data_IF_293061565666
#
_entry.id   IF_293061565666
#
_cell.length_a   1.000
_cell.length_b   1.000
_cell.length_c   1.000
_cell.angle_alpha   90.00
_cell.angle_beta   90.00
_cell.angle_gamma   90.00
#
_symmetry.space_group_name_H-M   'P 1'
#
loop_
_entity.id
_entity.type
_entity.pdbx_description
1 polymer ?
#
# COMPACT_ATOMS: atom_id res chain seq x y z
N UNK A 1 2.94 -16.51 -17.61
CA UNK A 1 2.86 -16.06 -16.86
C UNK A 1 2.20 -14.77 -17.63
N UNK A 2 0.64 -14.39 -17.11
CA UNK A 2 0.06 -13.53 -17.48
C UNK A 2 0.89 -11.62 -17.49
N UNK A 3 1.20 -11.10 -18.35
CA UNK A 3 2.18 -9.68 -18.35
C UNK A 3 0.77 -8.78 -17.58
N UNK A 4 1.44 -7.87 -16.70
CA UNK A 4 1.03 -6.53 -16.30
C UNK A 4 1.07 -5.62 -17.01
N UNK A 5 -0.52 -6.05 -18.09
CA UNK A 5 -0.43 -5.46 -19.25
C UNK A 5 -0.97 -3.92 -19.09
N UNK A 6 -1.33 -3.39 -17.89
CA UNK A 6 -1.71 -1.29 -17.57
C UNK A 6 -0.88 -1.25 -16.37
N UNK A 7 -0.05 -0.68 -16.19
CA UNK A 7 0.25 -0.13 -15.42
C UNK A 7 -0.34 1.30 -15.69
N UNK A 8 -1.62 1.49 -14.62
CA UNK A 8 -1.92 2.84 -14.24
C UNK A 8 -1.04 4.02 -13.48
N UNK A 9 -0.48 4.96 -14.20
CA UNK A 9 0.28 5.97 -13.17
C UNK A 9 -0.64 6.54 -11.96
N UNK A 10 -1.78 7.03 -12.06
CA UNK A 10 -2.87 7.74 -11.37
C UNK A 10 -3.36 6.53 -10.27
N UNK A 11 -3.54 5.54 -10.70
CA UNK A 11 -3.49 4.52 -9.35
C UNK A 11 -2.34 4.75 -8.73
N UNK A 12 -1.25 4.29 -8.97
CA UNK A 12 0.33 4.15 -8.61
C UNK A 12 0.35 5.45 -7.99
N UNK A 13 -0.19 6.35 -7.93
CA UNK A 13 0.07 8.04 -7.62
C UNK A 13 -1.43 7.90 -6.23
N UNK A 14 -2.28 7.65 -6.26
CA UNK A 14 -3.00 6.96 -5.42
C UNK A 14 -2.52 6.35 -4.35
N UNK A 15 -1.84 5.03 -4.74
CA UNK A 15 -1.84 4.07 -3.58
C UNK A 15 -0.56 4.41 -2.76
N UNK A 16 1.03 5.56 -4.09
CA UNK A 16 2.04 6.17 -3.00
C UNK A 16 1.31 6.97 -1.98
N UNK A 17 0.28 8.04 -2.04
CA UNK A 17 -0.10 8.96 -1.57
C UNK A 17 -0.79 8.16 0.19
N UNK A 18 -1.76 7.27 -0.25
CA UNK A 18 -2.43 7.10 0.52
C UNK A 18 -1.24 5.55 1.96
N UNK A 19 0.02 5.16 1.03
CA UNK A 19 0.76 5.04 1.93
C UNK A 19 1.14 5.66 2.82
N UNK A 20 2.28 7.06 1.96
CA UNK A 20 2.24 7.77 2.88
C UNK A 20 1.67 8.54 4.14
N UNK A 21 0.49 9.09 3.77
CA UNK A 21 -0.67 9.22 4.57
C UNK A 21 -1.10 8.22 6.31
N UNK A 22 -0.82 7.49 5.58
CA UNK A 22 -0.81 6.03 7.20
C UNK A 22 0.46 5.78 7.66
N UNK A 23 1.56 7.11 6.99
CA UNK A 23 3.19 6.39 8.05
C UNK A 23 3.75 5.42 7.67
N UNK A 24 3.21 4.39 6.51
CA UNK A 24 3.91 3.11 6.33
C UNK A 24 3.78 2.25 7.20
N UNK A 25 2.34 2.49 7.77
CA UNK A 25 2.30 1.28 8.81
C UNK A 25 1.42 -0.11 8.07
N UNK A 26 0.41 0.38 7.53
CA UNK A 26 -0.31 -0.59 6.92
C UNK A 26 0.14 -0.93 5.47
N UNK A 27 -0.07 -2.39 5.83
CA UNK A 27 0.16 -3.53 4.19
C UNK A 27 -0.53 -3.47 3.42
N UNK A 28 -0.48 -4.04 2.04
CA UNK A 28 -1.43 -3.90 1.01
C UNK A 28 -2.57 -4.44 1.40
N UNK A 29 -2.92 -5.52 1.63
CA UNK A 29 -4.62 -5.94 2.15
C UNK A 29 -5.32 -4.68 2.64
N UNK A 30 -4.98 -3.96 3.95
CA UNK A 30 -5.37 -2.83 4.81
C UNK A 30 -5.52 -1.83 3.63
N UNK A 31 -4.48 -1.20 3.06
CA UNK A 31 -4.51 0.08 1.93
C UNK A 31 -5.58 -0.37 1.14
N UNK A 32 -5.50 -1.58 0.83
CA UNK A 32 -6.76 -1.36 -0.57
C UNK A 32 -8.15 -1.79 0.41
N UNK A 33 -8.75 -2.22 1.38
CA UNK A 33 -9.63 -1.88 2.21
C UNK A 33 -9.67 -0.75 2.33
N UNK A 34 -8.95 0.39 2.70
CA UNK A 34 -9.03 2.29 2.74
C UNK A 34 -9.26 2.22 1.14
N UNK A 35 -8.27 2.45 0.50
CA UNK A 35 -8.60 3.02 -0.92
C UNK A 35 -9.93 2.75 -1.63
N UNK A 36 -10.84 1.29 -1.28
CA UNK A 36 -11.72 1.03 -1.98
C UNK A 36 -12.90 1.57 -1.15
N UNK A 37 -12.75 1.98 -0.03
CA UNK A 37 -13.68 2.63 1.17
C UNK A 37 -13.79 4.39 0.69
N UNK A 38 -12.64 5.05 0.35
CA UNK A 38 -12.52 6.41 0.08
C UNK A 38 -12.81 6.51 -1.09
N UNK A 39 -12.37 5.71 -2.13
CA UNK A 39 -12.32 6.08 -3.33
C UNK A 39 -13.65 5.41 -4.27
N UNK A 40 -14.25 4.73 -3.77
CA UNK A 40 -15.58 3.93 -3.86
C UNK A 40 -14.83 3.04 -5.38
N UNK A 41 -13.68 1.88 -4.78
CA UNK A 41 -13.19 1.43 -6.00
C UNK A 41 -13.26 -0.10 -5.82
N UNK A 42 -12.88 -1.01 -6.43
CA UNK A 42 -13.24 -2.76 -6.58
C UNK A 42 -11.55 -2.67 -6.80
N UNK A 43 -10.60 -2.53 -5.95
CA UNK A 43 -9.54 -3.35 -6.27
C UNK A 43 -9.02 -4.15 -5.72
N UNK A 44 -8.43 -5.20 -6.21
CA UNK A 44 -7.95 -6.22 -6.02
C UNK A 44 -6.85 -6.18 -4.43
N UNK A 45 -6.22 -6.83 -4.30
CA UNK A 45 -5.41 -7.09 -3.12
C UNK A 45 -4.22 -7.36 -3.95
N UNK A 46 -3.97 -8.18 -4.65
CA UNK A 46 -2.58 -8.50 -5.36
C UNK A 46 -2.41 -7.24 -6.10
N UNK A 47 -3.80 -6.75 -6.77
CA UNK A 47 -2.63 -5.70 -7.63
C UNK A 47 -2.51 -4.85 -7.07
N UNK A 48 -3.26 -4.16 -5.94
CA UNK A 48 -2.01 -2.93 -4.69
C UNK A 48 -0.51 -3.56 -4.37
N UNK A 49 -0.12 -5.09 -4.13
CA UNK A 49 0.38 -5.50 -4.08
C UNK A 49 1.76 -5.63 -5.09
N UNK A 50 1.09 -5.74 -6.28
CA UNK A 50 2.18 -5.39 -7.51
C UNK A 50 2.84 -4.08 -7.74
N UNK A 51 1.97 -2.93 -7.48
CA UNK A 51 2.27 -1.73 -7.56
C UNK A 51 3.27 -1.51 -6.69
N UNK A 52 2.70 -2.00 -5.25
CA UNK A 52 3.94 -1.63 -4.12
C UNK A 52 5.20 -2.08 -4.10
N UNK A 53 5.30 -3.48 -4.69
CA UNK A 53 6.93 -3.96 -5.06
C UNK A 53 7.34 -3.34 -6.30
N UNK A 54 6.64 -2.58 -7.25
CA UNK A 54 7.40 -2.13 -7.97
C UNK A 54 7.71 -0.49 -7.72
N UNK A 55 7.10 0.09 -6.70
CA UNK A 55 6.93 1.45 -6.22
C UNK A 55 8.26 1.31 -5.12
N UNK A 56 8.46 -0.06 -4.47
CA UNK A 56 9.19 -0.18 -3.70
C UNK A 56 8.92 -0.12 -2.27
N UNK A 57 7.62 0.01 -2.04
CA UNK A 57 6.80 0.50 -0.93
C UNK A 57 6.88 -0.52 -0.02
N UNK A 58 7.68 -0.46 0.81
CA UNK A 58 7.50 -1.97 1.98
C UNK A 58 6.91 -1.11 3.50
N UNK A 59 5.75 -1.86 3.31
CA UNK A 59 4.90 -1.50 4.68
C UNK A 59 5.15 -2.22 5.84
N UNK A 60 5.00 -2.16 6.98
CA UNK A 60 5.90 -2.86 8.13
C UNK A 60 7.25 -2.28 8.51
N UNK A 61 7.72 -0.91 8.89
CA UNK A 61 8.98 -0.73 9.15
C UNK A 61 8.80 -1.18 10.82
N UNK A 62 9.21 -2.17 11.57
CA UNK A 62 9.11 -2.41 12.77
C UNK A 62 9.68 -0.62 13.00
N UNK A 63 8.59 -0.48 13.77
CA UNK A 63 9.01 0.87 14.90
C UNK A 63 9.83 0.42 16.33
N UNK A 64 10.77 0.73 16.79
CA UNK A 64 11.66 0.20 17.57
C UNK A 64 10.77 0.15 18.55
N UNK A 65 10.26 -0.59 19.57
CA UNK A 65 9.10 0.11 20.81
C UNK A 65 10.24 0.49 21.73
N UNK A 66 10.00 1.75 21.88
CA UNK A 66 11.23 2.76 22.75
C UNK A 66 10.59 1.42 24.53
N UNK A 67 11.57 1.26 24.89
CA UNK A 67 11.64 0.32 26.05
C UNK A 67 12.34 0.73 27.20
N UNK A 68 10.61 1.39 27.61
CA UNK A 68 10.46 1.74 28.87
C UNK A 68 11.66 1.15 30.00
N UNK A 69 12.50 1.93 30.63
CA UNK A 69 13.09 1.54 31.89
C UNK A 69 12.13 1.44 33.04
N UNK A 70 12.10 0.50 33.20
CA UNK A 70 11.65 -0.11 34.69
C UNK A 70 13.19 -0.11 35.58
#
# INVERSE_FOLDING_TARGET
MQKFNKWDSKLAKLIKISFFKFNKIYGYKMLTLIINKIYNLSLKAHMVYRYMKYLNLKSVQRIKKFKYKL
#
